data_IF_803885597146
#
_entry.id   IF_803885597146
#
_cell.length_a   1.000
_cell.length_b   1.000
_cell.length_c   1.000
_cell.angle_alpha   90.00
_cell.angle_beta   90.00
_cell.angle_gamma   90.00
#
_symmetry.space_group_name_H-M   'P 1'
#
loop_
_entity.id
_entity.type
_entity.pdbx_description
1 polymer ?
#
# COMPACT_ATOMS: atom_id res chain seq x y z
N UNK A 1 -20.90 17.09 -11.56
CA UNK A 1 -21.92 15.97 -12.00
C UNK A 1 -22.19 15.20 -11.35
N UNK A 2 -23.20 15.16 -10.14
CA UNK A 2 -23.33 13.99 -9.11
C UNK A 2 -23.41 12.82 -10.35
N UNK A 3 -23.02 11.65 -10.68
CA UNK A 3 -23.42 10.49 -10.94
C UNK A 3 -24.44 9.59 -9.89
N UNK A 4 -25.57 9.89 -10.52
CA UNK A 4 -26.55 9.49 -10.00
C UNK A 4 -26.36 7.72 -10.04
N UNK A 5 -26.81 6.86 -8.97
CA UNK A 5 -26.89 5.48 -9.12
C UNK A 5 -27.74 4.90 -10.13
N UNK A 6 -28.79 5.67 -10.60
CA UNK A 6 -29.36 5.04 -11.35
C UNK A 6 -28.74 5.19 -12.61
N UNK A 7 -28.36 6.13 -13.25
CA UNK A 7 -27.59 6.25 -14.38
C UNK A 7 -26.29 5.30 -14.01
N UNK A 8 -25.72 4.64 -13.30
CA UNK A 8 -24.22 3.85 -13.22
C UNK A 8 -24.91 2.56 -13.89
N UNK A 9 -25.87 2.62 -12.67
CA UNK A 9 -26.67 1.08 -12.83
C UNK A 9 -27.34 0.95 -14.69
N UNK A 10 -28.29 1.99 -15.03
CA UNK A 10 -29.09 1.91 -16.30
C UNK A 10 -27.41 1.89 -17.40
N UNK A 11 -26.45 2.03 -17.38
CA UNK A 11 -24.89 1.98 -18.20
C UNK A 11 -24.76 0.64 -18.02
N UNK A 12 -24.89 -0.22 -17.19
CA UNK A 12 -24.58 -1.23 -16.67
C UNK A 12 -22.64 -0.74 -16.72
N UNK A 13 -22.82 0.01 -15.96
CA UNK A 13 -20.69 0.47 -15.06
C UNK A 13 -21.18 -0.94 -14.04
N UNK A 14 -21.87 -0.82 -12.95
CA UNK A 14 -21.36 -2.17 -12.12
C UNK A 14 -22.53 -2.79 -11.93
N UNK A 15 -22.27 -4.13 -12.14
CA UNK A 15 -23.14 -4.97 -11.77
C UNK A 15 -23.52 -5.55 -10.89
N UNK A 16 -24.35 -5.95 -10.46
CA UNK A 16 -24.74 -6.38 -9.17
C UNK A 16 -24.68 -7.91 -9.05
N UNK A 17 -24.59 -8.86 -9.90
CA UNK A 17 -24.83 -10.19 -10.46
C UNK A 17 -23.69 -10.69 -10.91
N UNK A 18 -22.90 -10.32 -10.99
CA UNK A 18 -21.07 -10.70 -11.56
C UNK A 18 -21.01 -10.91 -13.00
N UNK A 19 -22.25 -10.64 -14.18
CA UNK A 19 -22.01 -10.56 -15.04
C UNK A 19 -21.26 -10.28 -16.00
N UNK A 20 -20.47 -9.17 -15.78
CA UNK A 20 -19.09 -7.96 -16.25
C UNK A 20 -19.98 -6.91 -16.73
N UNK A 21 -19.86 -5.91 -15.82
CA UNK A 21 -20.35 -4.55 -16.24
C UNK A 21 -18.98 -3.96 -17.31
N UNK A 22 -19.12 -2.65 -17.27
CA UNK A 22 -17.86 -1.81 -17.94
C UNK A 22 -16.95 -1.41 -17.16
N UNK A 23 -16.70 -1.71 -15.43
CA UNK A 23 -16.45 -1.40 -14.59
C UNK A 23 -15.15 -3.11 -14.93
N UNK A 24 -15.64 -4.00 -14.81
CA UNK A 24 -14.90 -5.02 -14.79
C UNK A 24 -14.13 -4.98 -16.09
N UNK A 25 -14.36 -4.68 -17.63
CA UNK A 25 -13.48 -4.93 -18.40
C UNK A 25 -12.63 -4.09 -18.56
N UNK A 26 -12.84 -2.86 -17.24
CA UNK A 26 -11.25 -1.27 -17.25
C UNK A 26 -10.67 -2.17 -15.84
N UNK A 27 -10.86 -2.84 -15.19
CA UNK A 27 -10.08 -3.48 -14.18
C UNK A 27 -9.02 -4.13 -14.19
N UNK A 28 -7.89 -3.62 -14.33
CA UNK A 28 -6.32 -4.60 -14.79
C UNK A 28 -5.61 -4.38 -13.17
N UNK A 29 -6.45 -3.77 -12.32
CA UNK A 29 -5.43 -3.97 -10.89
C UNK A 29 -5.14 -4.80 -10.52
N UNK A 30 -4.30 -4.63 -9.58
CA UNK A 30 -3.18 -6.21 -8.98
C UNK A 30 -3.29 -6.05 -7.69
N UNK A 31 -3.96 -4.76 -7.05
CA UNK A 31 -4.11 -4.85 -5.71
C UNK A 31 -5.81 -4.23 -5.16
N UNK A 32 -6.45 -4.68 -4.29
CA UNK A 32 -7.68 -4.30 -3.65
C UNK A 32 -7.35 -3.00 -3.40
N UNK A 33 -6.78 -2.38 -2.95
CA UNK A 33 -6.89 -0.48 -2.91
C UNK A 33 -6.73 0.21 -4.19
N UNK A 34 -6.08 -0.72 -5.25
CA UNK A 34 -6.52 -0.27 -6.99
C UNK A 34 -7.25 0.07 -7.25
N UNK A 35 -8.54 -1.26 -6.83
CA UNK A 35 -9.96 -1.69 -7.57
C UNK A 35 -10.71 -0.61 -6.74
N UNK A 36 -10.25 -0.57 -5.35
CA UNK A 36 -11.35 0.59 -5.27
C UNK A 36 -11.25 1.96 -5.73
N UNK A 37 -10.29 2.30 -5.84
CA UNK A 37 -9.67 3.46 -5.94
C UNK A 37 -10.20 3.73 -7.17
N UNK A 38 -9.98 2.29 -8.24
CA UNK A 38 -10.70 2.71 -9.71
C UNK A 38 -12.08 2.62 -9.97
N UNK A 39 -12.56 2.13 -8.69
CA UNK A 39 -14.16 2.15 -8.51
C UNK A 39 -14.80 3.33 -8.02
N UNK A 40 -13.57 3.97 -6.97
CA UNK A 40 -14.15 5.31 -6.42
C UNK A 40 -14.12 6.56 -7.50
N UNK A 41 -12.70 6.46 -8.64
CA UNK A 41 -12.65 7.61 -9.67
C UNK A 41 -14.07 7.13 -10.72
N UNK A 42 -14.73 6.02 -11.07
CA UNK A 42 -15.70 6.21 -11.88
C UNK A 42 -16.82 7.19 -11.34
N UNK A 43 -17.03 6.17 -10.05
CA UNK A 43 -18.63 6.93 -9.29
C UNK A 43 -18.18 8.21 -8.88
N UNK A 44 -17.01 9.08 -8.73
CA UNK A 44 -16.90 9.84 -8.47
C UNK A 44 -15.46 11.01 -9.16
N UNK A 45 -16.22 11.30 -10.84
CA UNK A 45 -15.05 11.31 -11.40
C UNK A 45 -14.39 13.17 -10.89
N UNK A 46 -13.37 13.43 -11.40
CA UNK A 46 -13.11 14.85 -11.48
C UNK A 46 -13.72 15.70 -11.26
N UNK A 47 -14.35 16.95 -10.58
CA UNK A 47 -15.19 17.98 -10.81
C UNK A 47 -15.03 18.99 -12.03
N UNK A 48 -13.32 18.98 -11.74
CA UNK A 48 -13.28 20.51 -12.95
C UNK A 48 -12.31 19.73 -13.84
N UNK A 49 -12.13 20.34 -15.03
CA UNK A 49 -11.07 20.20 -16.16
C UNK A 49 -9.86 20.03 -15.55
N UNK A 50 -9.27 20.87 -14.71
CA UNK A 50 -8.35 20.61 -14.23
C UNK A 50 -7.70 19.35 -13.93
N UNK A 51 -8.31 19.14 -12.64
CA UNK A 51 -8.04 17.59 -12.18
C UNK A 51 -8.36 16.74 -12.77
N UNK A 52 -9.07 16.59 -13.71
CA UNK A 52 -9.19 15.69 -14.90
C UNK A 52 -7.81 15.49 -15.67
N UNK A 53 -7.29 16.85 -16.05
CA UNK A 53 -6.13 16.60 -16.67
C UNK A 53 -5.42 16.21 -15.82
N UNK A 54 -5.06 16.98 -14.44
CA UNK A 54 -3.85 16.10 -13.83
C UNK A 54 -4.01 14.36 -13.22
N UNK A 55 -4.85 14.02 -13.32
CA UNK A 55 -5.58 12.34 -13.30
C UNK A 55 -4.60 12.07 -14.58
N UNK A 56 -5.10 12.75 -15.40
CA UNK A 56 -4.71 11.87 -17.06
C UNK A 56 -3.13 11.83 -17.46
N UNK A 57 -2.58 12.90 -16.51
CA UNK A 57 -1.32 12.92 -16.70
C UNK A 57 -0.65 12.26 -15.41
N UNK A 58 -0.77 12.05 -14.57
CA UNK A 58 -0.21 11.06 -13.89
C UNK A 58 -0.40 9.47 -14.42
N UNK A 59 -1.90 8.94 -15.05
CA UNK A 59 -2.02 7.56 -15.63
C UNK A 59 -0.89 7.40 -16.87
N UNK A 60 -1.00 8.48 -17.63
CA UNK A 60 0.11 9.01 -18.77
C UNK A 60 1.83 8.76 -18.40
N UNK A 61 2.15 9.05 -17.08
CA UNK A 61 3.30 8.93 -16.39
C UNK A 61 3.99 7.31 -16.41
N UNK A 62 2.83 7.14 -15.60
CA UNK A 62 2.86 5.79 -15.20
C UNK A 62 2.79 4.91 -16.23
N UNK A 63 1.98 5.14 -17.31
CA UNK A 63 2.26 4.35 -18.58
C UNK A 63 3.56 4.53 -19.84
N UNK A 64 4.26 5.37 -19.62
CA UNK A 64 5.71 5.84 -19.93
C UNK A 64 6.49 5.03 -19.19
N UNK A 65 6.16 5.12 -17.95
CA UNK A 65 7.34 4.37 -16.88
C UNK A 65 6.89 2.91 -16.17
N UNK A 66 6.18 1.69 -16.85
CA UNK A 66 6.00 0.60 -15.76
C UNK A 66 6.90 0.35 -14.78
N UNK A 67 8.12 0.08 -15.59
CA UNK A 67 9.03 -0.23 -14.54
C UNK A 67 9.21 0.58 -13.40
N UNK A 68 9.08 1.92 -13.28
CA UNK A 68 9.11 2.65 -11.86
C UNK A 68 8.54 2.03 -10.37
N UNK A 69 7.47 1.76 -10.58
CA UNK A 69 6.31 0.85 -9.68
C UNK A 69 6.96 -0.24 -9.02
N UNK A 70 7.76 -0.42 -7.70
CA UNK A 70 8.07 -0.99 -6.70
C UNK A 70 7.28 -2.42 -6.75
N UNK A 71 7.68 -3.05 -7.59
CA UNK A 71 6.96 -4.72 -7.42
C UNK A 71 6.98 -5.21 -6.07
N UNK A 72 7.82 -4.76 -4.99
CA UNK A 72 8.01 -5.42 -3.93
C UNK A 72 6.49 -5.44 -3.00
N UNK A 73 5.71 -4.11 -3.88
CA UNK A 73 4.70 -3.72 -3.11
C UNK A 73 3.79 -4.43 -3.66
N UNK A 74 2.88 -5.60 -2.97
CA UNK A 74 2.55 -6.58 -3.79
C UNK A 74 0.67 -6.47 -2.82
N UNK A 75 -0.01 -7.05 -3.38
CA UNK A 75 -1.19 -7.27 -2.86
C UNK A 75 -1.23 -7.84 -1.29
N UNK A 76 -0.50 -9.29 -1.63
CA UNK A 76 -0.12 -10.18 0.07
C UNK A 76 0.67 -8.61 0.56
N UNK A 77 1.68 -8.22 0.29
CA UNK A 77 2.38 -7.16 0.88
C UNK A 77 1.31 -6.27 1.89
N UNK A 78 0.37 -5.41 1.19
CA UNK A 78 -0.87 -4.61 1.62
C UNK A 78 -1.86 -5.01 2.39
N UNK A 79 -2.36 -6.49 1.91
CA UNK A 79 -3.33 -7.15 3.32
C UNK A 79 -2.90 -7.64 4.69
N UNK A 80 -1.36 -8.05 3.91
CA UNK A 80 -0.36 -8.54 5.75
C UNK A 80 -0.09 -7.42 7.03
N UNK A 81 -0.30 -5.86 5.79
CA UNK A 81 -0.45 -5.11 6.81
C UNK A 81 -1.07 -4.44 7.19
N UNK A 82 -2.43 -4.34 6.46
CA UNK A 82 -3.57 -4.47 7.31
C UNK A 82 -4.30 -5.08 8.32
N UNK A 83 -4.02 -6.25 8.00
CA UNK A 83 -3.89 -7.43 9.27
C UNK A 83 -3.03 -7.27 10.16
N UNK A 84 -2.10 -7.04 10.20
CA UNK A 84 -1.22 -6.72 11.29
C UNK A 84 -1.65 -4.89 12.02
N UNK A 85 -2.07 -3.94 11.66
CA UNK A 85 -2.56 -2.95 11.97
C UNK A 85 -4.21 -3.08 12.43
N UNK A 86 -4.85 -4.18 12.20
CA UNK A 86 -6.13 -4.09 12.83
C UNK A 86 -5.70 -5.24 14.13
N UNK A 87 -4.69 -6.17 14.01
CA UNK A 87 -4.64 -7.13 15.13
C UNK A 87 -3.42 -6.49 16.18
N UNK A 88 -2.83 -4.88 15.87
CA UNK A 88 -2.32 -3.86 17.00
C UNK A 88 -2.74 -3.77 18.34
N UNK A 89 -3.80 -3.26 18.12
CA UNK A 89 -4.85 -3.45 19.41
C UNK A 89 -4.81 -4.42 20.60
N UNK A 90 -4.61 -5.63 19.74
CA UNK A 90 -4.60 -6.83 20.75
C UNK A 90 -3.71 -7.36 21.46
N UNK A 91 -2.48 -6.54 20.76
CA UNK A 91 -1.24 -7.04 21.13
C UNK A 91 -0.65 -6.31 22.20
N UNK A 92 -0.23 -7.16 23.57
CA UNK A 92 0.08 -6.81 24.85
C UNK A 92 1.44 -5.97 24.25
N UNK A 93 1.30 -4.61 25.26
CA UNK A 93 2.90 -4.14 24.73
C UNK A 93 4.08 -4.86 25.41
N UNK A 94 5.17 -4.49 24.51
CA UNK A 94 6.38 -5.02 25.03
C UNK A 94 6.53 -5.02 25.99
N UNK A 95 7.49 -5.67 26.72
CA UNK A 95 7.94 -5.91 27.94
C UNK A 95 9.30 -4.79 27.92
N UNK A 96 9.24 -3.79 29.00
CA UNK A 96 10.54 -2.62 28.92
C UNK A 96 11.99 -3.59 29.68
N UNK A 97 12.92 -3.25 29.37
CA UNK A 97 13.92 -3.27 29.99
C UNK A 97 14.61 -4.95 29.95
N UNK A 98 15.57 -5.19 30.75
CA UNK A 98 16.29 -7.07 30.86
C UNK A 98 15.29 -8.09 30.92
N UNK A 99 14.03 -7.87 30.63
CA UNK A 99 12.79 -8.79 30.91
C UNK A 99 12.43 -9.09 29.47
N UNK A 100 12.91 -8.24 28.46
CA UNK A 100 12.83 -8.20 27.01
C UNK A 100 13.68 -9.53 26.53
N UNK A 101 14.57 -9.59 26.79
CA UNK A 101 15.57 -10.75 26.41
C UNK A 101 15.39 -12.06 26.83
N UNK A 102 14.99 -12.28 28.39
CA UNK A 102 14.22 -13.06 28.86
C UNK A 102 13.03 -13.92 28.67
N UNK A 103 12.13 -12.65 28.42
CA UNK A 103 10.48 -13.11 27.71
C UNK A 103 10.38 -13.27 26.35
N UNK A 104 11.34 -12.66 25.63
CA UNK A 104 11.58 -12.89 24.13
C UNK A 104 12.21 -14.50 23.74
N UNK A 105 12.84 -15.25 24.53
CA UNK A 105 13.02 -16.31 24.37
C UNK A 105 11.89 -17.67 24.83
N UNK A 106 10.96 -16.96 26.02
CA UNK A 106 9.71 -17.65 26.48
C UNK A 106 8.83 -17.51 25.21
N UNK A 107 8.61 -16.02 25.01
CA UNK A 107 7.57 -16.21 23.67
C UNK A 107 7.65 -16.73 22.97
N UNK A 108 8.77 -16.92 22.37
CA UNK A 108 9.17 -17.40 20.98
C UNK A 108 9.23 -19.07 21.67
N UNK A 109 9.50 -19.95 22.55
CA UNK A 109 9.44 -21.13 23.23
C UNK A 109 7.52 -21.24 23.18
N UNK A 110 6.77 -20.45 23.72
CA UNK A 110 5.48 -20.46 24.23
C UNK A 110 4.56 -19.85 23.12
N UNK A 111 4.46 -18.87 22.64
CA UNK A 111 3.74 -18.47 21.36
C UNK A 111 4.47 -18.38 19.92
N UNK A 112 4.53 -19.59 19.28
CA UNK A 112 4.85 -19.79 18.53
C UNK A 112 4.30 -19.52 16.81
N UNK A 113 3.18 -19.47 17.01
CA UNK A 113 2.30 -18.52 16.16
C UNK A 113 2.63 -17.14 16.26
N UNK A 114 1.97 -16.58 17.30
CA UNK A 114 2.58 -14.98 17.67
C UNK A 114 3.46 -14.78 16.73
N UNK A 115 4.69 -15.03 17.19
CA UNK A 115 5.84 -15.06 17.03
C UNK A 115 6.26 -14.77 15.68
N UNK A 116 5.69 -16.08 14.85
CA UNK A 116 6.07 -16.43 13.40
C UNK A 116 4.89 -15.15 11.93
N UNK A 117 3.21 -14.67 13.06
CA UNK A 117 2.49 -13.50 12.58
C UNK A 117 3.41 -12.38 12.75
N UNK A 118 3.99 -12.10 13.95
CA UNK A 118 4.38 -10.54 14.24
C UNK A 118 6.24 -10.75 13.31
N UNK A 119 6.63 -11.52 13.17
CA UNK A 119 8.10 -11.79 12.18
C UNK A 119 7.86 -11.47 10.57
N UNK A 120 6.54 -12.15 10.36
CA UNK A 120 6.09 -12.34 9.32
C UNK A 120 5.60 -11.32 8.47
N UNK A 121 4.97 -10.21 9.53
CA UNK A 121 4.35 -8.86 9.22
C UNK A 121 5.43 -7.71 9.20
N UNK A 122 6.13 -8.08 10.47
CA UNK A 122 7.52 -6.79 10.01
C UNK A 122 8.24 -6.73 8.84
N UNK A 123 8.22 -8.19 8.19
CA UNK A 123 8.75 -8.69 6.81
C UNK A 123 8.18 -7.90 6.23
N UNK A 124 6.96 -7.81 5.85
CA UNK A 124 6.29 -7.12 4.67
C UNK A 124 6.14 -5.59 4.77
N UNK A 125 5.85 -5.01 6.51
CA UNK A 125 5.98 -3.86 6.49
C UNK A 125 7.78 -3.28 5.85
N UNK A 126 8.52 -4.17 5.93
CA UNK A 126 9.86 -3.93 5.76
C UNK A 126 9.95 -3.60 4.21
N UNK A 127 9.00 -4.65 3.43
CA UNK A 127 9.07 -4.75 1.89
C UNK A 127 8.26 -3.55 1.47
N UNK A 128 7.33 -2.81 2.32
CA UNK A 128 6.80 -2.07 1.41
C UNK A 128 7.32 -0.46 2.02
N UNK A 129 7.68 -0.56 3.13
CA UNK A 129 9.05 0.86 3.32
C UNK A 129 10.02 0.74 2.35
N UNK A 130 10.84 -0.40 2.11
CA UNK A 130 11.81 -0.54 0.75
C UNK A 130 11.09 0.33 -0.37
N UNK A 131 9.44 -0.33 -0.49
CA UNK A 131 8.58 0.16 -1.90
C UNK A 131 8.55 1.04 -1.77
N UNK A 132 7.88 2.21 -0.67
CA UNK A 132 8.41 3.71 -0.58
C UNK A 132 9.19 4.29 -0.98
N UNK A 133 10.67 4.10 -0.55
CA UNK A 133 12.09 4.51 -0.95
C UNK A 133 11.96 4.70 -2.33
N UNK A 134 12.07 3.58 -2.86
CA UNK A 134 11.61 3.73 -4.26
C UNK A 134 10.41 4.83 -4.90
N UNK A 135 9.85 4.58 -4.34
CA UNK A 135 8.43 5.49 -5.16
C UNK A 135 9.30 7.24 -4.38
N UNK A 136 9.85 6.97 -3.31
CA UNK A 136 10.30 9.06 -3.15
C UNK A 136 11.62 8.90 -4.15
N UNK A 137 12.11 8.10 -4.31
CA UNK A 137 13.25 8.95 -5.74
C UNK A 137 12.45 9.27 -7.15
N UNK A 138 11.43 8.69 -7.15
CA UNK A 138 10.64 9.13 -8.32
C UNK A 138 10.30 10.75 -8.45
N UNK A 139 10.45 11.75 -7.34
CA UNK A 139 10.11 13.12 -7.08
C UNK A 139 11.96 13.58 -7.61
N UNK A 140 12.88 12.81 -8.44
CA UNK A 140 13.86 13.76 -8.80
C UNK A 140 13.44 13.71 -10.52
N UNK A 141 12.85 12.97 -10.49
CA UNK A 141 12.48 13.11 -12.24
C UNK A 141 11.67 14.43 -12.89
N UNK A 142 12.45 14.87 -14.22
CA UNK A 142 11.68 16.39 -14.23
C UNK A 142 10.51 16.08 -14.85
N UNK A 143 9.55 14.73 -15.21
CA UNK A 143 8.67 14.87 -15.76
C UNK A 143 7.59 14.46 -14.46
N UNK A 144 7.78 14.53 -13.70
CA UNK A 144 6.49 14.04 -12.48
C UNK A 144 5.46 15.18 -12.35
N UNK A 145 4.58 14.77 -12.90
CA UNK A 145 2.96 15.12 -12.71
C UNK A 145 2.84 15.73 -11.69
N UNK A 146 2.17 16.82 -11.05
CA UNK A 146 2.34 17.86 -10.05
C UNK A 146 1.07 17.20 -9.06
N UNK A 147 0.38 16.27 -9.43
CA UNK A 147 -0.64 15.43 -8.54
C UNK A 147 0.13 13.91 -8.03
N UNK A 148 1.18 13.93 -8.42
CA UNK A 148 2.22 13.07 -7.67
C UNK A 148 3.13 13.36 -6.73
N UNK A 149 3.62 15.15 -6.81
CA UNK A 149 4.91 15.63 -6.38
C UNK A 149 4.24 15.69 -4.99
N UNK A 150 2.90 16.28 -4.95
CA UNK A 150 2.59 16.11 -3.19
C UNK A 150 2.36 14.51 -2.99
N UNK A 151 1.98 13.88 -2.92
CA UNK A 151 2.04 12.56 -2.49
C UNK A 151 3.44 11.60 -2.16
N UNK A 152 4.34 12.13 -3.20
CA UNK A 152 5.66 11.69 -3.12
C UNK A 152 6.34 12.22 -1.94
N UNK A 153 6.49 13.64 -1.99
CA UNK A 153 6.73 14.54 -0.93
C UNK A 153 5.93 14.00 0.79
N UNK A 154 4.99 13.63 0.77
CA UNK A 154 4.21 12.75 1.73
C UNK A 154 5.20 11.41 2.00
N UNK A 155 5.18 10.73 1.31
CA UNK A 155 5.96 9.18 1.35
C UNK A 155 7.21 10.13 2.04
N UNK A 156 7.79 10.94 1.55
CA UNK A 156 9.40 11.21 1.76
C UNK A 156 9.27 11.89 3.31
N UNK A 157 8.62 12.49 3.69
CA UNK A 157 8.34 13.20 4.99
C UNK A 157 7.90 11.91 5.48
N UNK A 158 7.00 10.94 5.92
CA UNK A 158 6.66 9.85 6.88
C UNK A 158 7.82 8.97 6.51
N UNK A 159 8.50 8.55 5.55
CA UNK A 159 10.16 8.23 5.59
C UNK A 159 11.06 8.37 6.27
N UNK A 160 11.06 9.67 6.88
CA UNK A 160 12.53 10.44 7.58
C UNK A 160 12.07 9.85 9.44
N UNK A 161 11.38 9.33 9.42
CA UNK A 161 11.00 8.83 10.91
C UNK A 161 11.61 8.06 11.09
N UNK A 162 12.13 8.14 12.48
CA UNK A 162 13.45 7.40 13.35
C UNK A 162 13.49 6.04 12.77
N UNK A 163 12.28 5.57 13.35
CA UNK A 163 12.40 4.10 13.13
C UNK A 163 12.24 3.03 11.49
N UNK A 164 12.32 4.08 10.71
CA UNK A 164 12.33 3.86 9.83
C UNK A 164 13.11 3.07 9.11
N UNK A 165 14.83 3.32 9.53
CA UNK A 165 15.95 2.45 8.78
C UNK A 165 16.11 1.15 9.91
N UNK A 166 15.68 1.23 10.84
CA UNK A 166 15.33 0.30 12.11
C UNK A 166 14.58 -1.10 11.80
N UNK A 167 13.33 -0.74 11.28
CA UNK A 167 12.74 -1.47 10.50
C UNK A 167 12.89 -2.28 9.14
N UNK A 168 13.61 -1.41 8.28
CA UNK A 168 14.14 -1.78 6.73
C UNK A 168 15.02 -2.96 6.85
N UNK A 169 16.08 -2.53 7.94
CA UNK A 169 17.03 -3.56 8.47
C UNK A 169 16.58 -5.03 8.83
N UNK A 170 15.54 -5.21 9.59
CA UNK A 170 14.85 -6.24 9.82
C UNK A 170 15.42 -7.51 8.62
N UNK A 171 14.91 -7.09 7.36
CA UNK A 171 15.19 -8.10 6.55
C UNK A 171 16.67 -8.28 6.26
N UNK A 172 17.46 -7.76 6.32
CA UNK A 172 18.71 -8.36 6.01
C UNK A 172 18.90 -9.42 7.03
N UNK A 173 18.61 -8.70 8.85
CA UNK A 173 19.23 -10.23 9.85
C UNK A 173 18.07 -11.41 9.01
N UNK A 174 17.12 -10.99 8.45
CA UNK A 174 16.45 -12.64 8.33
C UNK A 174 16.74 -13.69 7.23
N UNK A 175 17.75 -12.98 6.24
CA UNK A 175 18.47 -13.71 5.22
C UNK A 175 19.65 -14.49 5.66
N UNK A 176 20.34 -14.31 6.62
CA UNK A 176 21.35 -14.90 7.39
C UNK A 176 21.15 -15.63 8.40
N UNK A 177 19.47 -16.56 8.52
CA UNK A 177 19.84 -17.35 9.72
C UNK A 177 18.69 -18.40 8.86
N UNK A 178 19.36 -18.97 8.15
CA UNK A 178 18.80 -20.65 7.42
C UNK A 178 19.81 -20.95 7.52
#
# INVERSE_FOLDING_TARGET
MQNDKTTLRDLSIFTSDGSGGVFELLDYTTTQAGKDMLRAHIQNPPDTFEKLKHTQDAIRFWTRHPDLWPAIISNGTMVMLERYFESADTISAPPSGLAMSVNSFFHRMLNRQEYFLTKFSLTHLSDFLVGCTKLSEIGELDDVPVLMQDEIKKIRDELSHRLTPEIISVKKETKYKV
#
